data_IF_240406840883
#
_entry.id   IF_240406840883
#
_cell.length_a   1.000
_cell.length_b   1.000
_cell.length_c   1.000
_cell.angle_alpha   90.00
_cell.angle_beta   90.00
_cell.angle_gamma   90.00
#
_symmetry.space_group_name_H-M   'P 1'
#
loop_
_entity.id
_entity.type
_entity.pdbx_description
1 polymer ?
#
# COMPACT_ATOMS: atom_id res chain seq x y z
N UNK A 1 59.76 -65.69 -10.67
CA UNK A 1 58.27 -65.80 -10.21
C UNK A 1 57.30 -64.88 -9.03
N UNK A 2 56.90 -63.73 -9.98
CA UNK A 2 55.59 -63.53 -9.65
C UNK A 2 54.90 -63.52 -8.55
N UNK A 3 54.36 -62.53 -8.66
CA UNK A 3 53.21 -61.43 -9.80
C UNK A 3 52.95 -60.41 -8.97
N UNK A 4 52.29 -58.84 -9.58
CA UNK A 4 51.43 -57.85 -8.94
C UNK A 4 50.47 -58.18 -8.73
N UNK A 5 49.99 -57.43 -7.30
CA UNK A 5 48.56 -57.41 -7.86
C UNK A 5 48.08 -56.12 -7.05
N UNK A 6 47.60 -55.24 -7.85
CA UNK A 6 46.42 -54.09 -7.91
C UNK A 6 45.69 -54.02 -6.71
N UNK A 7 45.70 -52.10 -6.48
CA UNK A 7 45.10 -51.68 -5.57
C UNK A 7 45.03 -50.37 -6.50
N UNK A 8 44.01 -50.55 -7.43
CA UNK A 8 43.37 -49.40 -8.08
C UNK A 8 42.05 -48.87 -7.98
N UNK A 9 41.20 -49.73 -7.32
CA UNK A 9 39.44 -49.72 -7.12
C UNK A 9 38.90 -48.67 -6.50
N UNK A 10 39.58 -47.47 -5.69
CA UNK A 10 38.80 -47.34 -4.46
C UNK A 10 38.83 -45.86 -4.26
N UNK A 11 39.48 -44.88 -4.82
CA UNK A 11 39.04 -43.23 -5.35
C UNK A 11 38.37 -42.59 -5.84
N UNK A 12 37.23 -43.47 -7.05
CA UNK A 12 36.58 -42.50 -7.71
C UNK A 12 34.92 -42.44 -7.45
N UNK A 13 34.75 -42.99 -5.79
CA UNK A 13 33.52 -42.75 -5.74
C UNK A 13 33.57 -41.44 -4.53
N UNK A 14 34.44 -41.00 -3.84
CA UNK A 14 34.31 -39.95 -2.69
C UNK A 14 34.35 -38.75 -3.79
N UNK A 15 35.01 -38.02 -4.17
CA UNK A 15 34.98 -36.71 -4.79
C UNK A 15 33.60 -36.32 -5.50
N UNK A 16 33.30 -36.88 -6.66
CA UNK A 16 31.65 -36.49 -6.94
C UNK A 16 30.82 -36.31 -6.11
N UNK A 17 30.57 -37.71 -4.93
CA UNK A 17 29.96 -37.69 -3.67
C UNK A 17 30.20 -36.48 -3.20
N UNK A 18 31.43 -35.74 -3.01
CA UNK A 18 31.66 -34.56 -1.90
C UNK A 18 31.38 -33.25 -3.11
N UNK A 19 30.87 -33.18 -4.01
CA UNK A 19 30.82 -31.68 -4.97
C UNK A 19 29.02 -31.98 -4.73
N UNK A 20 28.16 -33.17 -4.88
CA UNK A 20 27.00 -32.87 -4.55
C UNK A 20 26.67 -32.82 -3.44
N UNK A 21 27.21 -33.24 -2.19
CA UNK A 21 27.14 -32.77 -0.66
C UNK A 21 27.29 -31.38 -0.68
N UNK A 22 28.50 -30.63 -1.34
CA UNK A 22 28.60 -29.19 -1.22
C UNK A 22 27.42 -28.52 -1.77
N UNK A 23 27.57 -29.13 -3.19
CA UNK A 23 25.87 -28.06 -3.39
C UNK A 23 24.69 -28.23 -2.60
N UNK A 24 24.16 -29.45 -2.48
CA UNK A 24 22.90 -29.71 -1.38
C UNK A 24 23.21 -28.79 -0.10
N UNK A 25 24.45 -28.75 0.18
CA UNK A 25 24.81 -27.84 2.28
C UNK A 25 24.49 -26.40 1.56
N UNK A 26 25.19 -26.04 0.21
CA UNK A 26 24.91 -24.59 -0.20
C UNK A 26 23.22 -23.97 -0.78
N UNK A 27 22.77 -25.12 -1.54
CA UNK A 27 21.47 -25.53 -1.54
C UNK A 27 20.48 -24.82 0.08
N UNK A 28 20.92 -25.71 0.88
CA UNK A 28 20.13 -25.62 1.65
C UNK A 28 19.95 -24.70 2.76
N UNK A 29 21.46 -23.87 2.82
CA UNK A 29 21.62 -22.95 3.48
C UNK A 29 21.34 -21.32 2.84
N UNK A 30 21.27 -21.60 1.84
CA UNK A 30 20.24 -20.32 0.87
C UNK A 30 19.04 -20.83 1.01
N UNK A 31 18.36 -21.93 0.88
CA UNK A 31 16.77 -22.23 1.05
C UNK A 31 16.91 -21.56 3.03
N UNK A 32 17.24 -21.69 3.80
CA UNK A 32 17.40 -21.42 5.33
C UNK A 32 17.17 -19.75 5.15
N UNK A 33 18.14 -18.91 4.43
CA UNK A 33 18.45 -17.60 4.62
C UNK A 33 16.96 -17.07 3.94
N UNK A 34 16.44 -17.37 2.72
CA UNK A 34 15.32 -16.80 2.13
C UNK A 34 14.25 -17.35 3.10
N UNK A 35 14.32 -18.08 4.14
CA UNK A 35 13.14 -18.31 4.93
C UNK A 35 13.62 -17.37 6.16
N UNK A 36 14.50 -17.11 6.66
CA UNK A 36 14.91 -15.92 7.45
C UNK A 36 14.59 -14.90 6.97
N UNK A 37 14.77 -14.41 5.87
CA UNK A 37 14.43 -13.15 5.21
C UNK A 37 12.90 -13.04 5.18
N UNK A 38 12.23 -14.11 4.73
CA UNK A 38 10.77 -14.14 4.23
C UNK A 38 10.11 -13.98 6.41
N UNK A 39 10.69 -14.48 6.91
CA UNK A 39 10.38 -14.57 8.42
C UNK A 39 10.27 -13.03 8.92
N UNK A 40 11.58 -11.64 8.41
CA UNK A 40 11.79 -11.13 8.68
C UNK A 40 11.30 -9.79 8.47
N UNK A 41 11.02 -10.11 7.24
CA UNK A 41 9.62 -9.32 6.31
C UNK A 41 8.32 -9.31 6.76
N UNK A 42 8.12 -11.15 7.03
CA UNK A 42 6.80 -10.74 7.80
C UNK A 42 6.42 -9.89 9.05
N UNK A 43 7.44 -10.11 10.14
CA UNK A 43 7.64 -9.64 11.45
C UNK A 43 7.46 -8.03 11.45
N UNK A 44 8.19 -7.72 10.43
CA UNK A 44 8.57 -5.89 10.02
C UNK A 44 6.98 -5.80 9.31
N UNK A 45 5.93 -6.24 8.55
CA UNK A 45 4.91 -5.87 8.07
C UNK A 45 3.86 -6.25 8.75
N UNK A 46 3.95 -7.37 9.76
CA UNK A 46 2.93 -6.82 10.57
C UNK A 46 3.31 -6.29 11.63
N UNK A 47 3.99 -5.84 11.90
CA UNK A 47 4.54 -4.67 13.09
C UNK A 47 4.15 -3.38 12.35
N UNK A 48 4.74 -2.99 11.16
CA UNK A 48 4.10 -1.96 10.41
C UNK A 48 2.57 -1.81 10.10
N UNK A 49 1.82 -3.10 9.72
CA UNK A 49 0.42 -3.08 9.87
C UNK A 49 -0.26 -3.10 10.92
N UNK A 50 0.22 -3.24 11.77
CA UNK A 50 -0.70 -3.26 13.71
C UNK A 50 -0.36 -1.98 13.79
N UNK A 51 0.74 -0.64 13.56
CA UNK A 51 0.69 0.52 13.70
C UNK A 51 -0.22 1.65 12.45
N UNK A 52 -0.21 0.97 11.59
CA UNK A 52 -1.00 1.82 10.67
C UNK A 52 -2.66 1.27 11.19
N UNK A 53 -2.37 0.00 11.24
CA UNK A 53 -4.08 -0.68 11.64
C UNK A 53 -4.80 0.49 12.89
N UNK A 54 -3.58 0.27 13.88
CA UNK A 54 -4.53 1.22 15.34
C UNK A 54 -4.44 2.60 14.82
N UNK A 55 -3.55 3.34 13.87
CA UNK A 55 -3.94 4.33 13.46
C UNK A 55 -4.80 4.85 12.80
N UNK A 56 -5.33 3.67 11.78
CA UNK A 56 -6.46 3.81 10.81
C UNK A 56 -7.62 3.54 11.50
N UNK A 57 -8.07 2.89 12.62
CA UNK A 57 -8.26 2.78 13.20
C UNK A 57 -9.12 3.83 14.30
N UNK A 58 -7.77 4.55 14.41
CA UNK A 58 -8.30 5.58 15.43
C UNK A 58 -8.80 6.71 14.62
N UNK A 59 -8.26 6.95 13.28
CA UNK A 59 -8.63 8.31 12.57
C UNK A 59 -10.06 7.55 12.35
N UNK A 60 -10.50 6.62 12.25
CA UNK A 60 -12.26 6.18 11.54
C UNK A 60 -12.89 6.59 12.43
N UNK A 61 -12.62 6.24 14.12
CA UNK A 61 -13.52 6.49 15.01
C UNK A 61 -13.70 7.67 15.51
N UNK A 62 -12.09 8.77 15.06
CA UNK A 62 -12.25 9.90 15.58
C UNK A 62 -13.64 10.69 14.42
N UNK A 63 -13.12 10.18 13.28
CA UNK A 63 -14.01 10.74 12.26
C UNK A 63 -15.46 10.17 12.61
N UNK A 64 -16.20 9.21 12.98
CA UNK A 64 -17.26 8.64 13.64
C UNK A 64 -17.55 10.07 14.65
N UNK A 65 -16.87 9.95 15.48
CA UNK A 65 -17.33 10.68 17.07
C UNK A 65 -17.39 11.93 16.12
N UNK A 66 -16.73 13.11 15.03
CA UNK A 66 -16.72 14.10 14.34
C UNK A 66 -17.99 14.06 14.10
N UNK A 67 -18.61 12.91 13.09
CA UNK A 67 -19.79 13.26 12.26
C UNK A 67 -20.56 13.34 13.43
N UNK A 68 -20.92 12.65 14.51
CA UNK A 68 -21.92 12.36 15.29
C UNK A 68 -22.05 14.12 16.36
N UNK A 69 -20.64 14.53 16.60
CA UNK A 69 -20.62 16.14 17.16
C UNK A 69 -21.30 17.30 16.66
N UNK A 70 -20.55 17.04 14.85
CA UNK A 70 -21.50 17.90 14.38
C UNK A 70 -22.86 18.01 14.00
N UNK A 71 -23.28 16.79 13.86
CA UNK A 71 -24.55 16.19 14.42
C UNK A 71 -25.62 16.61 15.44
N UNK A 72 -24.86 16.79 16.40
CA UNK A 72 -25.35 17.37 17.93
C UNK A 72 -25.57 19.01 17.95
N UNK A 73 -24.24 19.75 17.50
CA UNK A 73 -23.99 21.04 16.97
C UNK A 73 -25.19 21.52 16.27
N UNK A 74 -25.20 21.10 15.05
CA UNK A 74 -26.51 21.30 13.80
C UNK A 74 -27.96 21.18 14.64
N UNK A 75 -28.26 20.30 15.64
CA UNK A 75 -29.14 20.12 16.72
C UNK A 75 -29.63 21.34 17.16
N UNK A 76 -28.46 21.74 18.23
CA UNK A 76 -28.24 22.58 19.40
C UNK A 76 -27.95 24.20 18.82
N UNK A 77 -27.62 24.51 17.44
CA UNK A 77 -27.92 25.93 16.79
C UNK A 77 -29.32 25.89 15.77
N UNK A 78 -29.72 24.74 15.88
CA UNK A 78 -31.38 24.95 15.22
C UNK A 78 -32.41 24.95 16.93
N UNK A 79 -32.06 24.11 17.77
CA UNK A 79 -32.72 24.09 19.04
C UNK A 79 -32.85 25.95 19.85
N UNK A 80 -31.36 26.57 19.58
CA UNK A 80 -31.24 27.85 20.16
C UNK A 80 -32.08 28.96 19.15
N UNK A 81 -31.77 28.65 17.92
CA UNK A 81 -32.84 29.56 17.48
C UNK A 81 -33.80 29.53 17.29
N UNK A 82 -34.38 28.38 17.36
CA UNK A 82 -36.21 28.30 17.83
C UNK A 82 -36.21 28.53 19.20
N UNK A 83 -35.77 29.20 19.91
CA UNK A 83 -35.91 29.86 21.16
C UNK A 83 -36.91 31.19 20.08
N UNK A 84 -36.38 31.30 19.85
CA UNK A 84 -37.02 33.09 19.14
C UNK A 84 -37.74 33.04 17.78
N UNK A 85 -37.79 31.56 16.41
CA UNK A 85 -38.19 31.57 15.54
C UNK A 85 -38.95 29.92 15.72
N UNK A 86 -40.23 29.73 14.62
CA UNK A 86 -40.39 28.45 14.49
C UNK A 86 -39.34 27.38 14.60
N UNK A 87 -39.20 26.50 14.59
CA UNK A 87 -38.44 24.91 14.29
C UNK A 87 -38.26 25.14 13.00
N UNK A 88 -39.44 24.95 12.71
CA UNK A 88 -39.13 24.92 10.68
C UNK A 88 -38.01 25.76 10.19
N UNK A 89 -38.79 26.87 10.48
CA UNK A 89 -37.88 28.25 10.14
C UNK A 89 -36.08 28.64 10.59
N UNK A 90 -36.23 27.91 11.58
CA UNK A 90 -34.46 27.98 12.08
C UNK A 90 -33.82 26.60 11.42
N UNK A 91 -34.66 25.40 11.49
CA UNK A 91 -34.04 24.28 10.26
C UNK A 91 -33.87 25.00 8.71
N UNK A 92 -34.61 25.60 8.31
CA UNK A 92 -34.33 26.04 7.10
C UNK A 92 -33.03 26.92 6.90
N UNK A 93 -33.48 27.99 7.45
CA UNK A 93 -32.08 28.62 7.47
C UNK A 93 -30.77 28.05 8.26
N UNK A 94 -30.28 27.27 8.28
CA UNK A 94 -29.36 26.25 9.52
C UNK A 94 -28.87 25.56 8.17
N UNK A 95 -29.91 25.01 7.53
CA UNK A 95 -29.51 24.27 6.21
C UNK A 95 -29.14 24.74 4.91
N UNK A 96 -29.93 26.14 5.15
CA UNK A 96 -29.29 27.20 3.68
C UNK A 96 -28.06 27.05 3.99
N UNK A 97 -27.63 27.82 5.36
CA UNK A 97 -26.16 28.41 5.31
C UNK A 97 -25.02 27.25 5.32
N UNK A 98 -25.14 25.91 5.71
CA UNK A 98 -24.57 24.61 5.47
C UNK A 98 -24.38 24.34 4.18
N UNK A 99 -25.38 24.84 3.60
CA UNK A 99 -25.36 23.96 1.73
C UNK A 99 -24.49 25.07 1.50
N UNK A 100 -24.31 26.97 1.60
CA UNK A 100 -23.24 27.45 1.18
C UNK A 100 -22.32 27.11 1.32
N UNK A 101 -21.98 27.10 2.83
CA UNK A 101 -20.64 26.46 2.91
C UNK A 101 -20.13 25.34 2.62
N UNK A 102 -21.00 23.94 2.01
CA UNK A 102 -20.51 23.14 1.53
C UNK A 102 -20.64 23.38 -0.51
N UNK A 103 -21.34 24.04 -0.57
CA UNK A 103 -21.01 24.39 -2.04
C UNK A 103 -19.50 25.09 -2.17
N UNK A 104 -19.86 26.22 -1.26
CA UNK A 104 -17.68 26.63 -1.71
C UNK A 104 -16.98 26.02 -1.21
N UNK A 105 -17.00 24.55 -0.15
CA UNK A 105 -15.84 23.64 -0.26
C UNK A 105 -15.72 22.78 -1.72
N UNK A 106 -16.73 22.58 -2.03
CA UNK A 106 -17.24 21.25 -3.03
C UNK A 106 -16.39 22.44 -4.34
N UNK A 107 -16.39 23.70 -4.40
CA UNK A 107 -16.37 24.59 -5.63
C UNK A 107 -14.49 24.88 -5.28
N UNK A 108 -14.10 24.99 -3.96
CA UNK A 108 -13.21 24.83 -3.77
C UNK A 108 -11.90 23.68 -3.76
N UNK A 109 -12.55 22.55 -3.58
CA UNK A 109 -11.67 21.42 -3.83
C UNK A 109 -11.93 21.05 -4.91
N UNK A 110 -12.69 21.24 -6.07
CA UNK A 110 -12.82 21.09 -7.47
C UNK A 110 -11.72 21.71 -7.73
N UNK A 111 -11.80 23.33 -7.47
CA UNK A 111 -10.53 24.11 -8.03
C UNK A 111 -9.07 23.24 -7.81
N UNK A 112 -8.54 23.25 -6.34
CA UNK A 112 -7.62 22.18 -6.18
C UNK A 112 -7.18 21.64 -6.45
N UNK A 113 -8.24 20.04 -7.02
CA UNK A 113 -8.01 18.79 -7.55
C UNK A 113 -7.87 19.36 -9.21
N UNK A 114 -7.95 19.95 -9.59
CA UNK A 114 -7.80 21.31 -11.47
C UNK A 114 -6.26 21.65 -11.25
N UNK A 115 -5.96 21.80 -9.83
CA UNK A 115 -4.77 22.66 -10.22
C UNK A 115 -3.39 21.77 -9.66
N UNK A 116 -4.07 21.19 -9.09
CA UNK A 116 -2.90 19.52 -8.70
C UNK A 116 -2.68 18.73 -10.09
N UNK A 117 -3.12 19.02 -11.12
CA UNK A 117 -3.01 18.36 -12.13
C UNK A 117 -3.23 16.86 -12.06
N UNK A 118 -3.22 16.08 -12.92
CA UNK A 118 -3.59 14.74 -12.86
C UNK A 118 -2.94 13.84 -11.87
N UNK A 119 -3.36 12.86 -10.97
CA UNK A 119 -2.68 12.00 -9.96
C UNK A 119 -1.15 11.16 -10.74
N UNK A 120 -1.37 11.31 -12.22
CA UNK A 120 -0.35 10.42 -13.22
C UNK A 120 1.01 11.66 -12.81
N UNK A 121 1.93 10.63 -12.98
CA UNK A 121 3.21 11.45 -13.43
C UNK A 121 3.65 11.59 -14.73
N UNK A 122 3.16 12.36 -15.01
CA UNK A 122 3.51 12.73 -16.72
C UNK A 122 4.71 12.38 -17.17
N UNK A 123 5.95 12.44 -16.46
CA UNK A 123 7.02 11.76 -17.38
C UNK A 123 6.69 9.82 -17.70
N UNK A 124 5.92 9.68 -16.86
CA UNK A 124 6.22 8.07 -16.58
C UNK A 124 5.40 7.14 -17.94
N UNK A 125 4.31 8.36 -18.17
CA UNK A 125 3.02 8.52 -19.17
C UNK A 125 4.26 8.74 -20.24
N UNK A 126 5.31 9.37 -20.43
CA UNK A 126 5.68 10.03 -21.84
C UNK A 126 6.59 8.68 -22.43
N UNK A 127 7.34 8.31 -21.19
CA UNK A 127 8.49 7.29 -21.23
C UNK A 127 8.11 6.06 -21.85
N UNK A 128 6.54 5.63 -20.96
CA UNK A 128 6.17 4.25 -21.45
C UNK A 128 5.37 4.51 -22.85
N UNK A 129 5.42 6.19 -23.24
CA UNK A 129 4.47 6.18 -24.59
C UNK A 129 5.47 6.09 -25.81
N UNK A 130 7.07 6.38 -25.30
CA UNK A 130 8.39 6.73 -26.21
C UNK A 130 8.63 4.77 -26.38
N UNK A 131 8.88 4.36 -25.30
CA UNK A 131 8.99 2.92 -25.15
C UNK A 131 8.53 2.25 -26.19
N UNK A 132 6.82 2.51 -26.45
CA UNK A 132 5.95 1.70 -27.12
C UNK A 132 5.85 1.98 -28.23
N UNK A 133 6.66 3.18 -28.73
CA UNK A 133 6.43 3.68 -30.04
C UNK A 133 7.77 3.46 -30.75
N UNK A 134 8.93 3.09 -29.93
CA UNK A 134 10.28 2.36 -30.13
C UNK A 134 9.85 0.96 -30.80
N UNK A 135 9.30 0.19 -29.71
CA UNK A 135 8.46 -0.98 -30.11
C UNK A 135 8.07 -1.53 -31.19
N UNK A 136 7.44 -0.58 -31.64
CA UNK A 136 6.43 -0.36 -32.94
C UNK A 136 6.84 -0.26 -33.78
N UNK A 137 8.36 0.85 -34.37
CA UNK A 137 8.54 1.06 -34.93
C UNK A 137 9.92 -0.13 -35.64
N UNK A 138 10.03 -0.58 -34.58
CA UNK A 138 11.25 -2.44 -34.42
C UNK A 138 10.42 -3.90 -35.09
N UNK A 139 8.93 -3.34 -34.94
CA UNK A 139 8.26 -4.52 -35.11
C UNK A 139 7.25 -3.95 -36.86
N UNK A 140 7.83 -3.14 -37.24
CA UNK A 140 7.38 -2.74 -38.48
C UNK A 140 8.48 -3.16 -39.94
N UNK A 141 9.75 -3.03 -39.06
CA UNK A 141 11.10 -3.26 -39.63
C UNK A 141 11.26 -4.85 -40.78
#
# INVERSE_FOLDING_TARGET
>A
MSTTTSTTGQRAGVTDDSVGVLVSRASQQISELVREEMQLARAEMTQKGKRFGVGGGLFGGAGLVGILTAQALVVAVIAALALVLPVWASALIVTALLAATAAVLALAGKKQIARAGAPAPEQTIDSIKADVAEIKEKAHR
#
